data_IF_828757838108
#
_entry.id   IF_828757838108
#
_cell.length_a   1.000
_cell.length_b   1.000
_cell.length_c   1.000
_cell.angle_alpha   90.00
_cell.angle_beta   90.00
_cell.angle_gamma   90.00
#
_symmetry.space_group_name_H-M   'P 1'
#
loop_
_entity.id
_entity.type
_entity.pdbx_description
1 polymer ?
#
# COMPACT_ATOMS: atom_id res chain seq x y z
N UNK A 1 4.00 12.14 14.70
CA UNK A 1 4.12 11.01 14.29
C UNK A 1 4.01 10.95 12.92
N UNK A 2 5.08 10.84 12.05
CA UNK A 2 4.64 11.00 10.08
C UNK A 2 4.69 9.73 9.32
N UNK A 3 4.65 8.08 10.80
CA UNK A 3 4.77 6.51 10.25
C UNK A 3 3.32 6.54 8.98
N UNK A 4 3.74 6.41 8.26
CA UNK A 4 2.85 5.72 7.51
C UNK A 4 2.03 4.41 7.36
N UNK A 5 0.62 3.91 7.47
CA UNK A 5 0.32 2.52 7.47
C UNK A 5 -0.82 2.66 6.69
N UNK A 6 -1.11 1.12 6.46
CA UNK A 6 -2.47 0.79 6.17
C UNK A 6 -3.16 -0.08 7.14
N UNK A 7 -5.00 -0.16 6.36
CA UNK A 7 -5.43 -0.93 7.92
C UNK A 7 -5.05 -2.55 7.43
N UNK A 8 -4.58 -2.95 6.67
CA UNK A 8 -4.09 -4.53 6.66
C UNK A 8 -2.65 -4.26 7.75
N UNK A 9 -2.27 -3.26 8.40
CA UNK A 9 -1.18 -3.50 9.32
C UNK A 9 -1.73 -3.72 10.43
N UNK A 10 -3.04 -3.13 10.77
CA UNK A 10 -4.22 -3.63 12.18
C UNK A 10 -3.79 -5.24 12.38
N UNK A 11 -4.06 -6.26 11.52
CA UNK A 11 -3.87 -7.76 11.76
C UNK A 11 -2.54 -7.81 12.78
N UNK A 12 -1.67 -7.13 11.77
CA UNK A 12 -0.35 -7.45 12.33
C UNK A 12 -0.13 -6.51 14.12
N UNK A 13 -0.49 -5.75 14.00
CA UNK A 13 -0.34 -4.58 15.03
C UNK A 13 -1.48 -5.50 16.42
N UNK A 14 -2.58 -5.79 16.41
CA UNK A 14 -3.27 -6.63 17.44
C UNK A 14 -2.66 -7.95 17.60
N UNK A 15 -2.20 -8.64 16.87
CA UNK A 15 -1.19 -9.61 17.19
C UNK A 15 -0.32 -9.40 18.21
N UNK A 16 0.68 -8.38 18.01
CA UNK A 16 1.63 -8.21 18.78
C UNK A 16 1.04 -7.14 20.14
N UNK A 17 0.13 -6.60 19.69
CA UNK A 17 -0.44 -5.88 21.03
C UNK A 17 -1.19 -7.40 22.14
N UNK A 18 -1.50 -7.99 22.00
CA UNK A 18 -2.38 -9.96 22.03
C UNK A 18 -0.83 -10.91 22.39
N UNK A 19 0.34 -10.38 22.51
CA UNK A 19 1.32 -11.23 22.28
C UNK A 19 1.17 -12.49 21.89
N UNK A 20 0.92 -12.53 20.72
CA UNK A 20 0.66 -13.44 19.60
C UNK A 20 1.88 -13.53 18.99
N UNK A 21 3.05 -14.87 19.11
CA UNK A 21 4.26 -14.80 18.43
C UNK A 21 3.40 -15.60 17.23
N UNK A 22 4.80 -14.83 16.39
CA UNK A 22 4.86 -15.97 15.17
C UNK A 22 3.55 -16.14 14.32
N UNK A 23 2.72 -15.10 14.04
CA UNK A 23 1.32 -15.11 13.79
C UNK A 23 1.49 -15.20 11.80
N UNK A 24 2.59 -14.50 11.25
CA UNK A 24 2.32 -14.45 10.20
C UNK A 24 2.77 -15.84 9.60
N UNK A 25 3.50 -16.92 10.45
CA UNK A 25 3.51 -18.26 9.67
C UNK A 25 1.86 -19.23 10.48
N UNK A 26 1.54 -18.54 11.39
CA UNK A 26 0.45 -19.46 12.57
C UNK A 26 -0.93 -19.29 11.60
N UNK A 27 -0.95 -18.34 11.08
CA UNK A 27 -2.35 -17.84 10.20
C UNK A 27 -2.03 -17.90 8.94
N UNK A 28 -1.56 -18.31 7.93
CA UNK A 28 -0.81 -18.85 6.91
C UNK A 28 -1.95 -19.55 6.76
N UNK A 29 -2.48 -19.24 5.46
CA UNK A 29 -3.47 -20.72 4.50
C UNK A 29 -2.65 -21.19 3.76
N UNK A 30 -2.47 -22.40 4.02
CA UNK A 30 -1.17 -23.50 2.74
C UNK A 30 -2.06 -23.89 1.40
N UNK A 31 -3.18 -23.55 1.26
CA UNK A 31 -4.04 -23.64 0.00
C UNK A 31 -3.85 -22.35 -0.83
N UNK A 32 -3.41 -21.07 -0.33
CA UNK A 32 -3.56 -20.01 -1.11
C UNK A 32 -1.62 -19.97 -1.70
N UNK A 33 -1.57 -19.70 -2.93
CA UNK A 33 -0.27 -19.65 -3.45
C UNK A 33 0.65 -18.21 -3.09
N UNK A 34 -0.13 -17.27 -2.72
CA UNK A 34 0.50 -16.03 -2.10
C UNK A 34 -0.35 -15.88 -1.35
N UNK A 35 -0.39 -16.42 -0.21
CA UNK A 35 -0.91 -16.15 1.25
C UNK A 35 0.07 -15.40 2.17
N UNK A 36 0.30 -14.23 1.82
CA UNK A 36 1.20 -13.29 2.40
C UNK A 36 0.73 -12.48 3.49
N UNK A 37 1.69 -12.47 4.59
CA UNK A 37 1.18 -11.60 5.57
C UNK A 37 1.21 -9.78 5.30
N UNK A 38 0.75 -9.45 4.72
CA UNK A 38 0.95 -7.87 4.21
C UNK A 38 1.15 -7.03 5.27
N UNK A 39 0.82 -7.45 6.31
CA UNK A 39 0.67 -5.63 7.80
C UNK A 39 2.07 -6.09 7.65
N UNK A 40 2.70 -4.50 8.60
CA UNK A 40 3.75 -4.25 9.12
C UNK A 40 2.74 -3.89 10.27
N UNK A 41 3.52 -4.48 11.68
CA UNK A 41 2.60 -3.85 12.94
C UNK A 41 3.03 -2.48 13.34
N UNK A 42 2.51 -1.47 13.68
CA UNK A 42 2.54 -0.71 14.07
C UNK A 42 2.87 -0.37 15.89
N UNK A 43 3.05 -1.83 16.49
CA UNK A 43 3.25 -1.71 17.54
C UNK A 43 4.13 -0.94 17.63
N UNK A 44 5.71 -0.76 17.77
CA UNK A 44 6.78 -0.07 18.04
C UNK A 44 6.53 1.94 17.83
N UNK A 45 5.21 1.86 17.18
CA UNK A 45 4.88 3.48 17.07
C UNK A 45 4.27 3.74 17.87
N UNK A 46 2.85 2.31 17.89
CA UNK A 46 2.13 3.03 19.04
C UNK A 46 2.38 2.79 20.75
N UNK A 47 3.60 2.13 21.02
CA UNK A 47 4.28 1.90 22.72
C UNK A 47 5.53 2.42 22.38
N UNK A 48 5.78 3.01 21.82
CA UNK A 48 7.26 3.42 21.70
C UNK A 48 8.96 2.57 22.17
N UNK A 49 8.30 1.12 21.88
CA UNK A 49 8.98 0.07 22.32
C UNK A 49 9.50 -0.81 20.70
N UNK A 50 10.89 -1.09 20.67
CA UNK A 50 11.26 -1.88 19.77
C UNK A 50 11.81 -0.62 18.75
N UNK A 51 11.59 -1.19 17.33
CA UNK A 51 12.47 -0.52 15.95
C UNK A 51 11.20 -0.98 15.07
N UNK A 52 10.36 0.42 14.58
CA UNK A 52 9.34 0.26 13.57
C UNK A 52 10.21 0.00 12.40
N UNK A 53 9.49 -1.01 11.77
CA UNK A 53 9.77 -1.32 10.25
C UNK A 53 8.84 -0.34 9.48
N UNK A 54 8.89 0.41 8.04
CA UNK A 54 8.38 0.79 7.22
C UNK A 54 7.99 0.23 5.81
N UNK A 55 7.16 0.44 5.27
CA UNK A 55 6.82 0.32 4.04
C UNK A 55 7.55 0.48 2.89
N UNK A 56 7.49 -0.11 1.77
CA UNK A 56 8.73 0.66 0.71
C UNK A 56 7.72 1.73 0.03
N UNK A 57 6.61 0.80 0.01
CA UNK A 57 5.05 1.46 -0.91
C UNK A 57 3.59 0.75 -0.25
N UNK A 58 2.60 1.60 -0.09
CA UNK A 58 1.53 1.24 0.20
C UNK A 58 0.69 0.96 -1.03
N UNK A 59 0.05 -0.09 -1.33
CA UNK A 59 -0.81 0.42 -2.35
C UNK A 59 -2.27 -0.58 -2.26
N UNK A 60 -3.46 0.02 -2.87
CA UNK A 60 -5.10 -0.27 -2.85
C UNK A 60 -5.19 -0.31 -4.00
N UNK A 61 -6.33 -1.75 -4.46
CA UNK A 61 -7.30 -1.21 -5.22
C UNK A 61 -9.04 -1.17 -4.97
N UNK A 62 -9.29 -0.65 -5.72
CA UNK A 62 -11.04 -0.41 -5.38
C UNK A 62 -11.59 -0.78 -6.69
N UNK A 63 -12.19 -2.23 -7.05
CA UNK A 63 -12.89 -2.29 -8.17
C UNK A 63 -14.10 -2.16 -8.57
N UNK A 64 -14.69 -1.65 -7.92
CA UNK A 64 -16.38 -0.75 -7.98
C UNK A 64 -16.12 0.49 -8.94
N UNK A 65 -15.53 1.01 -8.85
CA UNK A 65 -14.64 2.27 -9.38
C UNK A 65 -13.65 2.13 -10.40
N UNK A 66 -13.13 1.13 -10.58
CA UNK A 66 -11.74 1.05 -11.26
C UNK A 66 -10.76 1.97 -10.95
N UNK A 67 -10.34 2.09 -9.29
CA UNK A 67 -9.06 2.74 -8.89
C UNK A 67 -8.16 2.01 -8.43
N UNK A 68 -7.01 2.62 -8.83
CA UNK A 68 -5.62 2.04 -7.70
C UNK A 68 -5.44 3.26 -7.15
N UNK A 69 -4.58 2.47 -6.15
CA UNK A 69 -3.73 3.55 -5.57
C UNK A 69 -2.08 3.13 -5.34
N UNK A 70 -1.44 3.93 -5.07
CA UNK A 70 0.00 3.65 -4.73
C UNK A 70 0.51 4.91 -3.93
N UNK A 71 1.28 4.50 -2.77
CA UNK A 71 1.68 5.63 -1.85
C UNK A 71 2.97 5.49 -1.79
N UNK A 72 4.12 6.48 -1.89
CA UNK A 72 5.61 6.17 -1.74
C UNK A 72 6.05 7.23 -1.26
N UNK A 73 6.82 7.52 0.00
CA UNK A 73 7.07 8.73 0.65
C UNK A 73 5.59 9.38 0.68
N UNK A 74 6.25 10.63 0.11
CA UNK A 74 5.21 12.34 0.04
C UNK A 74 4.67 11.79 -1.08
N UNK A 75 4.95 10.79 -2.46
CA UNK A 75 4.15 10.75 -3.67
C UNK A 75 3.21 10.16 -3.25
N UNK A 76 2.16 10.72 -3.84
CA UNK A 76 0.41 9.60 -4.23
C UNK A 76 0.14 9.50 -5.70
N UNK A 77 0.00 8.35 -5.93
CA UNK A 77 -0.46 8.23 -7.23
C UNK A 77 -1.86 7.59 -7.43
N UNK A 78 -2.59 7.91 -8.34
CA UNK A 78 -3.99 7.54 -8.15
C UNK A 78 -4.16 7.30 -9.88
N UNK A 79 -4.80 6.05 -9.96
CA UNK A 79 -5.21 5.09 -10.95
C UNK A 79 -6.53 5.18 -11.38
N UNK A 80 -7.44 6.92 -12.54
CA UNK A 80 -8.87 6.20 -12.13
C UNK A 80 -9.26 5.88 -13.70
N UNK A 81 -9.69 4.61 -13.99
CA UNK A 81 -10.16 3.85 -15.44
C UNK A 81 -8.82 4.36 -15.97
N UNK A 82 -7.56 3.74 -15.10
CA UNK A 82 -6.10 3.66 -16.58
C UNK A 82 -5.78 5.15 -16.37
N UNK A 83 -6.62 5.82 -16.04
CA UNK A 83 -5.61 7.98 -16.26
C UNK A 83 -4.82 7.76 -15.17
N UNK A 84 -3.61 7.79 -15.21
CA UNK A 84 -3.10 8.39 -14.68
C UNK A 84 -2.36 10.12 -13.99
N UNK A 85 -2.76 9.86 -12.61
CA UNK A 85 -2.14 11.17 -11.36
C UNK A 85 -1.29 11.02 -10.70
N UNK A 86 -0.65 12.18 -10.67
CA UNK A 86 0.39 11.95 -9.22
C UNK A 86 0.52 13.17 -8.42
N UNK A 87 0.61 13.01 -6.85
CA UNK A 87 0.59 14.33 -6.21
C UNK A 87 1.78 14.46 -5.26
N UNK A 88 2.74 15.65 -5.07
CA UNK A 88 3.24 15.83 -4.03
C UNK A 88 2.67 16.13 -3.01
N UNK A 89 2.59 15.05 -1.37
CA UNK A 89 1.81 15.66 -0.29
C UNK A 89 2.79 16.13 0.31
N UNK A 90 3.89 16.67 0.37
CA UNK A 90 5.21 17.45 0.88
C UNK A 90 4.21 18.80 0.51
N UNK A 91 3.82 19.40 -0.60
CA UNK A 91 4.03 20.04 -0.89
C UNK A 91 1.82 20.96 -1.44
N UNK A 92 1.48 19.67 -1.65
CA UNK A 92 0.44 19.83 -1.91
C UNK A 92 -0.31 18.27 -1.31
N UNK A 93 -0.86 18.67 0.11
CA UNK A 93 -2.05 17.81 1.16
C UNK A 93 -3.70 17.58 0.02
N UNK A 94 -3.74 18.45 -0.57
CA UNK A 94 -5.26 18.80 -0.84
C UNK A 94 -5.52 18.14 -2.44
N UNK A 95 -4.39 17.40 -2.80
CA UNK A 95 -4.34 16.78 -4.25
C UNK A 95 -4.99 17.42 -5.52
N UNK A 96 -4.09 18.98 -5.26
CA UNK A 96 -5.18 19.96 -6.21
C UNK A 96 -4.26 20.32 -7.59
N UNK A 97 -3.19 19.32 -7.41
CA UNK A 97 -2.52 19.76 -8.87
C UNK A 97 -1.59 18.65 -9.45
N UNK A 98 -1.77 18.17 -10.57
CA UNK A 98 -1.54 16.80 -10.93
C UNK A 98 -0.16 17.33 -11.40
N UNK A 99 1.04 16.61 -10.96
CA UNK A 99 2.29 16.39 -11.55
C UNK A 99 2.78 15.53 -12.15
N UNK A 100 2.05 14.26 -12.55
CA UNK A 100 2.41 13.36 -13.32
C UNK A 100 3.47 13.16 -14.63
N UNK A 101 3.15 14.81 -15.02
CA UNK A 101 3.54 15.14 -16.60
C UNK A 101 5.23 15.71 -16.25
N UNK A 102 5.51 16.25 -14.80
CA UNK A 102 6.78 16.60 -14.78
C UNK A 102 7.97 15.72 -14.40
N UNK A 103 6.91 14.58 -13.74
CA UNK A 103 7.77 13.10 -12.88
C UNK A 103 7.56 12.26 -13.33
N UNK A 104 7.60 11.82 -14.96
CA UNK A 104 7.71 10.73 -15.54
C UNK A 104 8.48 9.21 -15.04
N UNK A 105 9.81 9.70 -13.98
CA UNK A 105 10.56 8.31 -13.37
C UNK A 105 10.01 8.29 -12.18
N UNK A 106 9.20 9.16 -11.74
CA UNK A 106 8.01 8.50 -10.36
C UNK A 106 7.03 7.48 -11.00
N UNK A 107 6.44 8.51 -12.03
CA UNK A 107 4.92 7.34 -12.16
C UNK A 107 5.28 5.71 -12.71
N UNK A 108 6.79 6.18 -13.44
CA UNK A 108 7.22 4.10 -13.92
C UNK A 108 7.29 3.48 -12.58
N UNK A 109 8.27 4.35 -11.87
CA UNK A 109 8.02 3.35 -10.93
C UNK A 109 7.32 2.96 -10.06
N UNK A 110 6.26 3.99 -9.53
CA UNK A 110 4.82 3.36 -8.88
C UNK A 110 4.29 2.80 -9.66
N UNK A 111 3.95 2.57 -10.84
CA UNK A 111 3.39 1.37 -12.10
C UNK A 111 4.00 0.34 -12.18
N UNK A 112 5.77 0.38 -11.42
CA UNK A 112 6.24 -1.05 -11.22
C UNK A 112 5.81 -1.67 -10.10
N UNK A 113 5.37 -1.00 -8.75
CA UNK A 113 4.63 -1.49 -7.56
C UNK A 113 3.21 -2.07 -8.08
N UNK A 114 2.00 -1.16 -8.81
CA UNK A 114 0.94 -1.86 -9.45
C UNK A 114 1.16 -3.28 -10.05
N UNK A 115 2.53 -3.28 -10.74
CA UNK A 115 2.46 -4.62 -11.49
C UNK A 115 2.89 -5.69 -10.40
N UNK A 116 3.71 -5.50 -9.63
CA UNK A 116 4.19 -6.19 -8.30
C UNK A 116 3.12 -6.91 -7.33
N UNK A 117 2.34 -6.02 -7.24
CA UNK A 117 1.36 -6.33 -6.07
C UNK A 117 -0.06 -6.54 -6.61
N UNK A 118 -0.13 -6.07 -7.42
CA UNK A 118 -1.69 -6.59 -8.41
C UNK A 118 -1.89 -8.20 -8.19
N UNK A 119 -2.82 -8.57 -7.59
CA UNK A 119 -3.02 -10.47 -8.11
C UNK A 119 -4.45 -10.45 -9.22
N UNK A 120 -4.44 -10.87 -10.28
CA UNK A 120 -5.45 -11.05 -11.03
C UNK A 120 -6.68 -11.75 -9.96
N UNK A 121 -7.84 -11.40 -10.42
CA UNK A 121 -8.94 -12.07 -9.84
C UNK A 121 -9.89 -12.14 -10.65
N UNK A 122 -10.45 -12.81 -11.06
CA UNK A 122 -11.93 -13.27 -12.08
C UNK A 122 -13.13 -12.46 -11.53
N UNK A 123 -13.00 -12.06 -10.51
CA UNK A 123 -14.22 -11.40 -9.52
C UNK A 123 -13.83 -10.09 -9.59
N UNK A 124 -12.70 -9.41 -9.18
CA UNK A 124 -11.90 -8.13 -8.75
C UNK A 124 -11.15 -7.68 -10.12
N UNK A 125 -11.99 -7.23 -10.91
CA UNK A 125 -11.27 -6.77 -11.98
C UNK A 125 -10.86 -5.54 -12.17
N UNK A 126 -9.76 -5.07 -12.02
CA UNK A 126 -9.42 -3.67 -12.29
C UNK A 126 -8.26 -3.11 -13.87
N UNK A 127 -8.00 -2.36 -14.44
CA UNK A 127 -7.67 -1.63 -15.11
C UNK A 127 -6.07 -1.33 -14.95
N UNK A 128 -5.17 -1.78 -15.41
CA UNK A 128 -3.52 -1.26 -15.01
C UNK A 128 -3.23 -0.35 -16.08
N UNK A 129 -2.70 0.29 -15.66
CA UNK A 129 -1.89 1.68 -16.27
C UNK A 129 -0.89 1.34 -16.96
N UNK A 130 -1.24 1.47 -18.39
CA UNK A 130 -0.28 1.30 -19.46
C UNK A 130 0.97 2.26 -19.44
#
# INVERSE_FOLDING_TARGET
>A
NDHQFAFYDLMATFCDLAGIENYEQRYRNPRLKNDWFDGISIYPTLTGKGTQKEHDHLYWEFHETNMLGVRMGNWKMVVNRGEVHLYDLANDLHEDHDVAAAHPEVVKKMKEFIKQDHTDSPLFRVTLPQ
#
